data_IF_771971141111
#
_entry.id   IF_771971141111
#
_cell.length_a   1.000
_cell.length_b   1.000
_cell.length_c   1.000
_cell.angle_alpha   90.00
_cell.angle_beta   90.00
_cell.angle_gamma   90.00
#
_symmetry.space_group_name_H-M   'P 1'
#
loop_
_entity.id
_entity.type
_entity.pdbx_description
1 polymer ?
#
# COMPACT_ATOMS: atom_id res chain seq x y z
N UNK A 1 9.09 -11.03 7.84
CA UNK A 1 9.07 -9.61 6.71
C UNK A 1 9.82 -10.19 5.63
N UNK A 2 10.12 -9.53 3.94
CA UNK A 2 10.22 -9.65 3.56
C UNK A 2 10.78 -8.45 2.91
N UNK A 3 11.86 -7.63 2.05
CA UNK A 3 12.60 -6.82 1.51
C UNK A 3 12.51 -6.91 -0.06
N UNK A 4 12.77 -6.04 -0.49
CA UNK A 4 12.74 -5.66 -1.63
C UNK A 4 13.89 -4.49 -2.01
N UNK A 5 14.91 -4.82 -2.46
CA UNK A 5 16.21 -3.84 -1.98
C UNK A 5 16.34 -2.81 -3.37
N UNK A 6 15.78 -3.47 -4.81
CA UNK A 6 15.67 -3.05 -5.60
C UNK A 6 15.13 -1.39 -5.39
N UNK A 7 13.88 -1.09 -4.82
CA UNK A 7 13.08 0.16 -4.16
C UNK A 7 13.92 0.59 -3.06
N UNK A 8 15.45 0.86 -2.83
CA UNK A 8 16.10 1.98 -1.96
C UNK A 8 16.27 3.04 -3.17
N UNK A 9 16.10 4.33 -2.40
CA UNK A 9 16.69 5.21 -3.34
C UNK A 9 15.85 5.12 -4.19
N UNK A 10 15.10 5.16 -4.56
CA UNK A 10 14.42 4.95 -6.09
C UNK A 10 13.54 5.94 -6.35
N UNK A 11 13.59 6.55 -7.76
CA UNK A 11 12.40 7.86 -8.19
C UNK A 11 11.79 6.60 -9.15
N UNK A 12 10.62 7.02 -7.94
CA UNK A 12 8.86 6.05 -8.07
C UNK A 12 8.60 6.82 -10.01
N UNK A 13 9.20 7.99 -10.18
CA UNK A 13 8.20 8.37 -10.90
C UNK A 13 6.75 9.20 -10.46
N UNK A 14 5.57 9.31 -11.65
CA UNK A 14 4.52 10.43 -11.87
C UNK A 14 3.33 8.97 -11.55
N UNK A 15 4.08 7.76 -11.89
CA UNK A 15 2.86 6.81 -11.87
C UNK A 15 3.79 5.01 -11.21
N UNK A 16 3.24 5.08 -10.01
CA UNK A 16 3.34 4.02 -9.25
C UNK A 16 2.63 2.81 -8.78
N UNK A 17 2.32 1.54 -9.14
CA UNK A 17 1.44 0.62 -9.11
C UNK A 17 1.89 -0.38 -8.65
N UNK A 18 1.11 -1.02 -6.93
CA UNK A 18 1.25 -2.13 -6.58
C UNK A 18 -0.28 -3.04 -6.49
N UNK A 19 0.23 -3.73 -6.87
CA UNK A 19 -0.70 -5.49 -6.66
C UNK A 19 -0.34 -6.29 -5.68
N UNK A 20 -1.38 -6.82 -5.05
CA UNK A 20 -1.36 -7.81 -4.26
C UNK A 20 -2.73 -8.95 -3.24
N UNK A 21 -2.80 -9.80 -3.43
CA UNK A 21 -3.56 -10.29 -2.43
C UNK A 21 -3.60 -10.94 -1.46
N UNK A 22 -4.37 -10.58 -0.19
CA UNK A 22 -3.67 -11.23 1.24
C UNK A 22 -5.15 -11.77 1.78
N UNK A 23 -5.05 -12.49 2.68
CA UNK A 23 -5.52 -12.88 3.87
C UNK A 23 -5.27 -13.14 5.27
N UNK A 24 -5.62 -12.58 6.39
CA UNK A 24 -5.21 -12.20 7.58
C UNK A 24 -5.52 -14.31 8.28
N UNK A 25 -4.74 -14.02 9.07
CA UNK A 25 -4.42 -15.29 9.60
C UNK A 25 -6.05 -15.24 10.79
N UNK A 26 -5.70 -14.38 11.76
CA UNK A 26 -6.73 -14.05 13.10
C UNK A 26 -7.49 -12.84 12.32
N UNK A 27 -8.77 -12.76 12.72
CA UNK A 27 -9.23 -11.06 13.18
C UNK A 27 -8.46 -10.26 14.09
N UNK A 28 -8.20 -9.07 13.42
CA UNK A 28 -7.43 -7.86 14.37
C UNK A 28 -7.96 -7.27 15.27
N UNK A 29 -7.36 -7.49 16.37
CA UNK A 29 -8.17 -6.28 17.47
C UNK A 29 -8.68 -5.17 16.92
N UNK A 30 -9.79 -4.24 17.94
CA UNK A 30 -10.00 -3.04 17.27
C UNK A 30 -9.04 -1.83 17.31
N UNK A 31 -8.23 -1.68 18.27
CA UNK A 31 -6.56 -0.69 17.99
C UNK A 31 -5.99 -1.33 17.34
N UNK A 32 -5.54 -2.22 16.71
CA UNK A 32 -4.80 -3.04 15.91
C UNK A 32 -5.00 -2.59 14.25
N UNK A 33 -3.42 -2.51 14.05
CA UNK A 33 -3.33 -2.32 12.27
C UNK A 33 -1.68 -3.07 12.23
N UNK A 34 -1.61 -3.82 10.84
CA UNK A 34 -0.99 -4.18 10.17
C UNK A 34 -0.37 -3.99 9.14
N UNK A 35 0.81 -3.61 8.93
CA UNK A 35 1.27 -3.30 7.46
C UNK A 35 1.78 -4.45 6.44
N UNK A 36 1.08 -4.49 4.96
CA UNK A 36 0.87 -5.26 4.40
C UNK A 36 2.28 -4.64 3.33
N UNK A 37 2.65 -3.28 3.13
CA UNK A 37 3.65 -3.03 2.31
C UNK A 37 3.60 -1.90 2.87
N UNK A 38 4.93 -1.34 3.05
CA UNK A 38 5.83 0.02 3.60
C UNK A 38 7.37 -0.11 2.79
N UNK A 39 7.62 1.48 2.85
CA UNK A 39 9.12 1.87 2.61
C UNK A 39 9.71 2.79 3.49
N UNK A 40 8.89 3.33 4.60
CA UNK A 40 9.53 4.08 5.95
C UNK A 40 11.06 3.75 6.08
N UNK A 41 11.80 5.07 6.20
CA UNK A 41 13.19 5.08 6.73
C UNK A 41 12.71 4.52 8.30
N UNK A 42 14.13 4.48 8.84
CA UNK A 42 14.27 3.95 10.22
C UNK A 42 13.52 5.00 11.24
N UNK A 43 12.37 5.07 11.72
CA UNK A 43 11.70 5.84 12.64
C UNK A 43 10.55 6.14 11.76
N UNK A 44 10.90 6.82 10.18
CA UNK A 44 10.14 7.51 9.56
C UNK A 44 8.80 7.08 9.05
N UNK A 45 7.98 7.95 8.46
CA UNK A 45 6.71 7.07 7.53
C UNK A 45 7.46 6.88 6.28
N UNK A 46 6.65 5.95 5.84
CA UNK A 46 6.69 5.63 4.65
C UNK A 46 5.71 6.63 3.94
N UNK A 47 6.87 6.80 2.18
CA UNK A 47 6.26 7.32 1.26
C UNK A 47 4.92 6.50 0.61
N UNK A 48 5.14 5.06 0.82
CA UNK A 48 4.23 4.14 0.27
C UNK A 48 3.29 3.05 1.80
N UNK A 49 2.48 3.53 1.62
CA UNK A 49 2.02 2.43 3.09
C UNK A 49 0.69 1.54 2.23
N UNK A 50 0.61 0.46 2.68
CA UNK A 50 -0.73 -0.33 2.57
C UNK A 50 -0.84 -1.14 3.87
N UNK A 51 -2.08 -0.73 4.46
CA UNK A 51 -1.97 -1.61 6.00
C UNK A 51 -3.56 -1.78 5.98
N UNK A 52 -3.72 -3.23 6.80
CA UNK A 52 -5.41 -3.55 7.25
C UNK A 52 -6.00 -3.16 9.17
N UNK A 53 -6.35 -3.16 8.72
CA UNK A 53 -7.03 -2.89 10.53
C UNK A 53 -8.36 -4.12 10.04
N UNK A 54 -8.72 -4.19 11.44
CA UNK A 54 -9.83 -5.06 11.75
C UNK A 54 -11.67 -4.78 10.57
N UNK A 55 -11.81 -3.49 10.60
CA UNK A 55 -12.81 -3.09 9.24
C UNK A 55 -12.69 -2.57 8.37
N UNK A 56 -11.47 -2.26 7.93
CA UNK A 56 -10.96 -1.53 7.11
C UNK A 56 -9.05 -2.11 6.38
N UNK A 57 -9.21 -1.02 5.38
CA UNK A 57 -7.81 -1.07 4.66
C UNK A 57 -7.26 0.28 4.69
N UNK A 58 -6.17 0.57 4.56
CA UNK A 58 -5.67 1.94 4.40
C UNK A 58 -4.90 2.06 3.65
N UNK A 59 -4.34 3.29 2.66
CA UNK A 59 -3.62 3.37 1.67
C UNK A 59 -3.10 4.64 2.38
N UNK A 60 -1.70 4.70 2.11
CA UNK A 60 -0.98 6.10 2.41
C UNK A 60 0.47 6.70 1.26
N UNK A 61 -0.13 7.79 0.81
CA UNK A 61 1.05 8.03 -0.16
C UNK A 61 1.83 9.23 0.24
N UNK A 62 3.09 10.15 0.31
CA UNK A 62 3.52 10.76 0.39
C UNK A 62 4.00 11.30 -1.38
N UNK A 63 3.83 12.14 -1.98
CA UNK A 63 4.50 12.86 -3.11
C UNK A 63 5.33 14.16 -2.60
N UNK A 64 6.02 14.30 -3.73
CA UNK A 64 7.02 15.44 -3.55
C UNK A 64 6.66 17.03 -3.51
N UNK A 65 4.95 16.85 -3.92
CA UNK A 65 4.40 17.96 -4.38
C UNK A 65 3.62 18.13 -3.48
N UNK A 66 2.46 17.59 -1.64
CA UNK A 66 2.32 17.36 -1.17
C UNK A 66 2.61 17.58 0.33
N UNK A 67 2.35 18.60 0.86
CA UNK A 67 3.09 18.96 2.08
C UNK A 67 2.80 17.98 3.37
N UNK A 68 1.87 17.29 3.35
CA UNK A 68 1.68 15.74 4.16
C UNK A 68 1.45 14.81 3.53
N UNK A 69 0.85 13.41 4.08
CA UNK A 69 0.83 12.41 3.70
C UNK A 69 -0.90 12.13 3.22
N UNK A 70 -0.90 11.57 1.75
CA UNK A 70 -2.49 11.59 1.47
C UNK A 70 -2.66 10.40 1.65
N UNK A 71 -3.88 10.09 2.08
CA UNK A 71 -4.28 8.57 3.17
C UNK A 71 -5.71 8.17 2.60
N UNK A 72 -6.16 7.10 2.52
CA UNK A 72 -7.60 6.62 1.82
C UNK A 72 -7.93 5.60 2.78
N UNK A 73 -9.05 4.63 2.85
CA UNK A 73 -9.82 4.17 3.94
C UNK A 73 -10.71 3.53 2.83
N UNK A 74 -10.90 2.28 2.85
CA UNK A 74 -12.05 1.18 2.29
C UNK A 74 -12.58 0.15 3.51
N UNK A 75 -13.73 0.39 3.52
CA UNK A 75 -14.20 -0.65 4.45
C UNK A 75 -13.69 -2.14 3.53
N UNK A 76 -13.76 -3.28 4.82
CA UNK A 76 -13.23 -4.52 4.77
C UNK A 76 -13.95 -5.57 4.78
N UNK A 77 -14.03 -6.44 3.92
CA UNK A 77 -14.86 -7.76 4.71
C UNK A 77 -14.00 -8.70 5.43
N UNK A 78 -15.12 -9.50 6.52
CA UNK A 78 -14.01 -10.63 6.95
C UNK A 78 -13.79 -11.95 6.43
N UNK A 79 -12.62 -12.51 6.87
CA UNK A 79 -12.61 -13.86 6.63
C UNK A 79 -11.89 -14.69 5.03
N UNK A 80 -12.33 -13.34 4.55
CA UNK A 80 -11.81 -13.64 2.83
C UNK A 80 -10.40 -13.38 2.64
N UNK A 81 -10.00 -14.11 1.24
CA UNK A 81 -9.09 -13.41 0.37
C UNK A 81 -9.44 -11.83 -0.02
N UNK A 82 -8.73 -10.94 -0.02
CA UNK A 82 -8.70 -9.30 -0.59
C UNK A 82 -7.68 -9.20 -1.42
N UNK A 83 -7.94 -8.79 -2.63
CA UNK A 83 -7.08 -8.43 -4.09
C UNK A 83 -7.18 -6.62 -3.44
N UNK A 84 -6.32 -6.29 -3.79
CA UNK A 84 -5.74 -4.81 -3.33
C UNK A 84 -4.73 -4.37 -4.38
N UNK A 85 -5.13 -2.84 -4.90
CA UNK A 85 -4.33 -1.97 -5.75
C UNK A 85 -3.93 -0.99 -4.96
N UNK A 86 -2.75 -0.42 -5.35
CA UNK A 86 -2.33 0.99 -4.77
C UNK A 86 -2.18 1.54 -5.81
N UNK A 87 -2.59 2.42 -6.45
CA UNK A 87 -2.43 3.36 -7.94
C UNK A 87 -2.12 4.69 -7.58
N UNK A 88 -0.73 5.27 -8.19
CA UNK A 88 -0.48 6.44 -7.94
C UNK A 88 -0.18 7.09 -9.32
N UNK A 89 -1.20 7.77 -10.39
CA UNK A 89 -1.23 8.26 -11.53
C UNK A 89 -1.92 9.22 -11.90
N UNK A 90 -1.44 10.32 -13.05
CA UNK A 90 -2.07 11.19 -13.48
C UNK A 90 -2.42 12.25 -12.34
N UNK A 91 -2.11 12.49 -11.71
CA UNK A 91 -1.88 13.61 -10.33
C UNK A 91 -2.78 12.86 -9.51
N UNK A 92 -3.78 11.48 -9.48
CA UNK A 92 -4.54 10.83 -8.71
C UNK A 92 -3.60 9.59 -7.63
N UNK A 93 -4.19 9.48 -6.39
CA UNK A 93 -4.36 8.56 -6.00
C UNK A 93 -5.43 7.86 -5.01
N UNK A 94 -5.22 6.46 -5.82
CA UNK A 94 -6.08 5.22 -6.31
C UNK A 94 -5.85 4.76 -4.80
N UNK A 95 -7.13 3.83 -4.14
CA UNK A 95 -6.76 2.50 -3.66
C UNK A 95 -8.02 1.77 -4.26
N UNK A 96 -7.84 0.20 -4.51
CA UNK A 96 -8.68 -0.69 -4.69
C UNK A 96 -8.90 -1.60 -3.37
N UNK A 97 -10.25 -2.30 -3.10
CA UNK A 97 -10.25 -3.39 -2.39
C UNK A 97 -11.51 -4.28 -2.98
N UNK A 98 -11.15 -5.32 -3.49
CA UNK A 98 -12.14 -6.13 -4.23
C UNK A 98 -12.89 -5.82 -5.33
N UNK A 99 -12.34 -4.97 -5.89
CA UNK A 99 -13.11 -3.57 -6.92
C UNK A 99 -13.78 -2.29 -6.42
N UNK A 100 -13.82 -2.29 -4.95
CA UNK A 100 -14.27 -0.92 -4.44
C UNK A 100 -13.20 0.01 -4.26
N UNK A 101 -13.68 1.17 -4.75
CA UNK A 101 -12.31 2.23 -5.35
C UNK A 101 -12.87 3.13 -3.70
N UNK A 102 -11.44 3.64 -3.75
CA UNK A 102 -11.54 5.03 -3.18
C UNK A 102 -10.16 6.16 -4.01
N UNK A 103 -10.39 7.52 -4.23
CA UNK A 103 -9.44 8.30 -4.81
C UNK A 103 -9.50 9.68 -4.12
N UNK A 104 -8.10 9.84 -4.30
CA UNK A 104 -8.04 11.88 -4.05
C UNK A 104 -6.64 11.95 -4.92
N UNK A 105 -7.25 13.35 -4.73
CA UNK A 105 -5.34 14.02 -5.56
C UNK A 105 -4.18 13.86 -4.93
N UNK A 106 -3.12 13.58 -5.32
CA UNK A 106 -1.88 13.78 -5.38
C UNK A 106 -1.09 14.33 -5.95
N UNK A 107 -0.67 15.11 -5.98
CA UNK A 107 0.52 15.81 -6.73
C UNK A 107 1.92 16.03 -7.20
N UNK A 108 2.66 15.77 -7.65
CA UNK A 108 4.19 15.34 -7.91
C UNK A 108 4.14 13.43 -7.62
N UNK A 109 5.62 13.20 -7.97
CA UNK A 109 6.33 11.77 -8.20
C UNK A 109 6.25 11.17 -6.19
N UNK A 110 6.08 9.99 -6.28
CA UNK A 110 6.35 9.41 -5.03
C UNK A 110 7.54 9.60 -4.46
N UNK A 111 7.96 10.47 -3.16
CA UNK A 111 8.71 10.37 -2.84
C UNK A 111 9.89 8.91 -2.60
N UNK A 112 10.92 9.22 -2.73
CA UNK A 112 12.08 8.57 -2.47
C UNK A 112 12.23 7.99 -1.13
N UNK A 113 12.33 7.27 -0.54
CA UNK A 113 13.05 6.78 0.79
C UNK A 113 14.38 6.01 0.89
N UNK A 114 15.14 5.62 1.79
CA UNK A 114 16.21 4.90 1.46
C UNK A 114 16.11 3.40 1.73
N UNK A 115 15.14 3.48 3.07
CA UNK A 115 14.70 2.09 3.11
C UNK A 115 14.10 1.18 1.50
N UNK A 116 14.33 0.03 1.96
CA UNK A 116 13.78 -0.71 0.53
C UNK A 116 11.84 -0.98 0.89
N UNK A 117 11.36 -1.72 -0.27
CA UNK A 117 10.05 -1.90 0.13
C UNK A 117 9.96 -3.12 0.84
N UNK A 118 9.19 -2.58 1.59
CA UNK A 118 8.97 -3.86 2.85
C UNK A 118 7.74 -4.32 3.17
N UNK A 119 7.65 -5.71 3.31
CA UNK A 119 6.38 -6.58 2.54
C UNK A 119 6.03 -7.24 4.19
N UNK A 120 5.40 -7.12 4.87
CA UNK A 120 4.64 -7.67 6.39
C UNK A 120 5.25 -6.62 7.53
N UNK A 121 5.58 -5.28 6.83
CA UNK A 121 6.41 -5.03 8.30
C UNK A 121 6.26 -3.14 7.47
N UNK A 122 6.04 -2.39 8.98
CA UNK A 122 6.65 -1.28 8.86
C UNK A 122 6.11 -0.42 9.92
N UNK A 123 6.91 0.77 9.86
CA UNK A 123 7.02 1.56 11.48
C UNK A 123 5.57 2.36 11.63
N UNK A 124 5.00 2.06 13.08
CA UNK A 124 3.50 2.68 13.57
C UNK A 124 2.47 1.79 12.69
N UNK A 125 3.04 -0.13 12.48
CA UNK A 125 2.03 -1.20 12.77
C UNK A 125 2.55 -2.09 13.46
N UNK A 126 1.77 -2.90 13.50
CA UNK A 126 1.89 -4.81 13.93
C UNK A 126 2.71 -5.54 12.41
N UNK A 127 3.43 -6.47 12.40
CA UNK A 127 3.55 -7.16 11.47
C UNK A 127 2.23 -7.73 10.93
N UNK A 128 2.23 -8.17 10.11
CA UNK A 128 1.42 -8.62 9.15
C UNK A 128 1.50 -10.07 9.53
N UNK A 129 0.07 -11.00 9.91
CA UNK A 129 -0.09 -12.31 10.18
C UNK A 129 -0.96 -12.93 8.97
N UNK A 130 -0.69 -13.47 8.51
CA UNK A 130 -1.44 -14.25 7.50
C UNK A 130 -0.75 -14.44 6.03
N UNK A 131 -1.60 -14.80 4.76
CA UNK A 131 -1.10 -14.97 3.83
C UNK A 131 -0.74 -13.55 2.64
N UNK A 132 -0.14 -13.58 1.56
CA UNK A 132 0.64 -12.66 1.07
C UNK A 132 0.51 -13.94 -0.39
N UNK A 133 -0.07 -12.98 -1.62
CA UNK A 133 -0.07 -13.94 -2.98
C UNK A 133 0.04 -12.61 -4.49
N UNK A 134 0.33 -13.23 -5.12
CA UNK A 134 0.60 -11.88 -6.38
C UNK A 134 1.26 -10.65 -6.34
N UNK A 135 2.23 -10.30 -5.17
CA UNK A 135 2.78 -9.30 -5.85
C UNK A 135 3.33 -8.56 -6.62
N UNK A 136 2.54 -7.84 -7.29
CA UNK A 136 3.02 -7.23 -8.77
C UNK A 136 3.49 -5.54 -8.33
N UNK A 137 4.82 -5.01 -8.72
CA UNK A 137 4.96 -3.59 -8.74
C UNK A 137 5.20 -3.23 -9.95
N UNK A 138 4.63 -1.91 -10.38
CA UNK A 138 4.81 -1.09 -11.58
C UNK A 138 5.22 0.11 -11.61
N UNK A 139 5.82 0.73 -12.63
CA UNK A 139 6.23 1.95 -13.25
C UNK A 139 5.14 2.64 -13.97
N UNK A 140 4.20 1.74 -14.23
CA UNK A 140 3.37 2.59 -15.35
C UNK A 140 1.94 1.69 -14.92
N UNK A 141 0.74 1.93 -15.65
CA UNK A 141 -0.11 1.72 -15.02
C UNK A 141 -0.21 0.42 -16.22
N UNK A 142 -0.47 -1.09 -15.01
CA UNK A 142 -0.71 -2.08 -16.44
C UNK A 142 -2.34 -1.95 -17.06
N UNK A 143 -2.06 -2.63 -18.69
CA UNK A 143 -3.00 -2.33 -19.39
C UNK A 143 -4.09 -3.85 -19.16
N UNK A 144 -4.09 -4.53 -18.27
CA UNK A 144 -4.91 -5.46 -17.90
C UNK A 144 -5.15 -4.94 -16.32
N UNK A 145 -6.39 -4.92 -16.27
CA UNK A 145 -7.24 -4.49 -14.88
C UNK A 145 -6.62 -6.05 -13.93
N UNK A 146 -6.59 -6.12 -12.78
CA UNK A 146 -6.60 -6.66 -11.97
C UNK A 146 -7.88 -7.66 -11.69
N UNK A 147 -7.89 -8.39 -12.13
CA UNK A 147 -8.73 -9.90 -11.93
C UNK A 147 -9.25 -9.74 -10.60
N UNK A 148 -10.08 -9.54 -9.69
CA UNK A 148 -10.93 -9.79 -8.52
C UNK A 148 -11.38 -11.13 -8.00
N UNK A 149 -11.17 -11.85 -7.32
CA UNK A 149 -12.23 -13.19 -7.06
C UNK A 149 -13.05 -12.77 -6.29
#
# INVERSE_FOLDING_TARGET
>A
RLLIPRFTNVEFGKTFVIRLRYKEEEKLKFNESQALVNNGDCGDFGSIQIFTKRNSIGYVVKTTKEPSHVSLQIHKPHGEWKDVEYIVSDGKFEGYLNGVQATKWSMGSVESRQCAVQIGFGHGYNNFRGRLSLLEIYFCKPEKAMKYS
#
